data_IF_774517564904
#
_entry.id   IF_774517564904
#
_cell.length_a   1.000
_cell.length_b   1.000
_cell.length_c   1.000
_cell.angle_alpha   90.00
_cell.angle_beta   90.00
_cell.angle_gamma   90.00
#
_symmetry.space_group_name_H-M   'P 1'
#
loop_
_entity.id
_entity.type
_entity.pdbx_description
1 polymer ?
#
# COMPACT_ATOMS: atom_id res chain seq x y z
N UNK A 1 -7.42 6.96 33.41
CA UNK A 1 -8.04 7.31 32.21
C UNK A 1 -7.75 6.25 31.09
N UNK A 2 -7.97 5.39 30.12
CA UNK A 2 -7.58 4.56 28.83
C UNK A 2 -7.91 5.60 28.36
N UNK A 3 -7.51 5.06 26.78
CA UNK A 3 -7.53 5.88 25.75
C UNK A 3 -9.08 5.35 24.91
N UNK A 4 -9.51 4.55 25.06
CA UNK A 4 -11.07 3.55 24.95
C UNK A 4 -11.99 4.65 26.04
N UNK A 5 -11.46 4.82 27.29
CA UNK A 5 -12.75 5.50 28.14
C UNK A 5 -12.59 6.97 27.76
N UNK A 6 -11.77 7.49 27.23
CA UNK A 6 -11.64 9.01 26.66
C UNK A 6 -12.34 8.92 25.52
N UNK A 7 -12.41 8.09 24.43
CA UNK A 7 -13.15 8.46 23.13
C UNK A 7 -14.35 8.25 23.53
N UNK A 8 -14.93 7.34 24.36
CA UNK A 8 -16.17 6.62 24.64
C UNK A 8 -17.44 8.32 25.19
N UNK A 9 -16.23 8.98 26.39
CA UNK A 9 -16.87 10.16 26.87
C UNK A 9 -16.90 11.24 25.93
N UNK A 10 -16.33 11.29 24.42
CA UNK A 10 -16.19 12.46 23.85
C UNK A 10 -17.44 11.88 22.83
N UNK A 11 -17.34 10.53 22.23
CA UNK A 11 -18.38 10.20 21.40
C UNK A 11 -19.67 10.47 22.12
N UNK A 12 -19.93 10.62 23.14
CA UNK A 12 -21.23 10.43 23.61
C UNK A 12 -21.57 12.07 23.98
N UNK A 13 -21.05 12.44 23.79
CA UNK A 13 -20.81 14.66 23.96
C UNK A 13 -21.79 15.03 22.41
N UNK A 14 -21.25 14.25 21.25
CA UNK A 14 -21.50 14.40 19.95
C UNK A 14 -22.80 14.44 19.43
N UNK A 15 -23.68 15.03 18.77
CA UNK A 15 -25.45 14.61 17.92
C UNK A 15 -25.38 13.52 17.72
N UNK A 16 -25.83 12.99 17.32
CA UNK A 16 -26.61 11.75 16.77
C UNK A 16 -25.76 11.51 14.68
N UNK A 17 -25.96 12.75 13.95
CA UNK A 17 -25.46 12.13 13.02
C UNK A 17 -23.63 12.24 13.19
N UNK A 18 -23.37 12.82 14.45
CA UNK A 18 -21.49 12.93 14.21
C UNK A 18 -21.06 11.74 15.18
N UNK A 19 -22.27 10.96 15.56
CA UNK A 19 -21.76 9.90 16.53
C UNK A 19 -22.01 8.18 15.37
N UNK A 20 -22.58 9.04 13.82
CA UNK A 20 -23.05 8.24 12.83
C UNK A 20 -21.44 8.18 12.05
N UNK A 21 -20.79 9.22 12.08
CA UNK A 21 -19.14 9.61 11.59
C UNK A 21 -18.31 8.98 11.88
N UNK A 22 -18.13 9.27 13.49
CA UNK A 22 -17.16 8.56 14.23
C UNK A 22 -17.10 6.70 13.56
N UNK A 23 -18.67 6.01 14.29
CA UNK A 23 -18.93 4.48 13.78
C UNK A 23 -18.22 4.47 12.55
N UNK A 24 -18.38 4.68 11.43
CA UNK A 24 -18.43 4.86 9.98
C UNK A 24 -16.91 4.62 9.75
N UNK A 25 -15.76 5.58 10.34
CA UNK A 25 -14.39 6.21 10.66
C UNK A 25 -13.86 4.78 11.45
N UNK A 26 -14.58 4.48 12.53
CA UNK A 26 -13.75 3.31 12.94
C UNK A 26 -14.03 1.88 12.20
N UNK A 27 -15.09 1.65 11.28
CA UNK A 27 -15.24 0.60 10.77
C UNK A 27 -14.47 0.73 9.68
N UNK A 28 -14.16 2.16 9.14
CA UNK A 28 -12.74 2.08 7.58
C UNK A 28 -11.54 1.63 8.50
N UNK A 29 -11.20 1.81 9.91
CA UNK A 29 -10.51 1.63 10.30
C UNK A 29 -9.82 0.07 10.48
N UNK A 30 -11.32 -0.57 11.00
CA UNK A 30 -11.42 -1.95 10.98
C UNK A 30 -10.80 -2.84 9.58
N UNK A 31 -11.84 -1.98 8.79
CA UNK A 31 -11.45 -2.75 6.94
C UNK A 31 -10.50 -2.71 6.61
N UNK A 32 -9.73 -1.48 6.94
CA UNK A 32 -8.10 -0.90 6.68
C UNK A 32 -7.31 -1.83 7.22
N UNK A 33 -6.98 -2.10 8.29
CA UNK A 33 -6.66 -3.31 8.83
C UNK A 33 -6.64 -4.66 8.52
N UNK A 34 -7.88 -4.94 8.23
CA UNK A 34 -8.21 -6.14 6.81
C UNK A 34 -8.13 -6.39 5.53
N UNK A 35 -8.07 -4.94 5.12
CA UNK A 35 -7.49 -5.13 3.99
C UNK A 35 -6.15 -4.21 3.26
N UNK A 36 -5.58 -4.36 4.45
CA UNK A 36 -4.05 -4.35 4.33
C UNK A 36 -3.81 -5.73 4.62
N UNK A 37 -4.22 -6.12 3.64
CA UNK A 37 -2.98 -6.96 2.65
C UNK A 37 -1.93 -6.95 2.42
N UNK A 38 -0.87 -7.70 3.28
CA UNK A 38 0.50 -6.80 3.38
C UNK A 38 0.88 -6.23 2.13
N UNK A 39 2.36 -5.50 1.85
CA UNK A 39 2.76 -5.00 1.16
C UNK A 39 2.97 -5.79 -0.13
N UNK A 40 2.96 -7.06 0.02
CA UNK A 40 2.99 -8.44 -0.29
C UNK A 40 1.99 -8.58 -1.78
N UNK A 41 0.80 -7.66 -1.68
CA UNK A 41 -0.08 -7.79 -3.05
C UNK A 41 0.54 -6.41 -3.85
N UNK A 42 0.99 -5.48 -3.50
CA UNK A 42 1.62 -4.58 -4.74
C UNK A 42 3.09 -5.53 -5.03
N UNK A 43 3.77 -5.85 -4.22
CA UNK A 43 4.61 -6.73 -4.58
C UNK A 43 4.30 -7.95 -5.31
N UNK A 44 3.48 -8.59 -5.27
CA UNK A 44 3.42 -9.84 -5.79
C UNK A 44 2.59 -9.11 -7.31
N UNK A 45 1.89 -8.37 -7.25
CA UNK A 45 1.40 -7.36 -8.91
C UNK A 45 2.73 -7.53 -9.36
N UNK A 46 3.54 -6.78 -8.90
CA UNK A 46 4.70 -6.12 -9.27
C UNK A 46 5.67 -7.37 -10.00
N UNK A 47 5.68 -7.68 -9.17
CA UNK A 47 6.38 -9.73 -9.34
C UNK A 47 5.47 -10.33 -10.73
N UNK A 48 4.55 -10.27 -10.55
CA UNK A 48 3.82 -11.00 -11.77
C UNK A 48 3.85 -10.06 -13.06
N UNK A 49 3.77 -8.81 -12.75
CA UNK A 49 3.68 -7.99 -14.07
C UNK A 49 5.02 -7.83 -14.72
N UNK A 50 6.16 -8.22 -13.61
CA UNK A 50 7.43 -8.08 -14.28
C UNK A 50 7.77 -9.49 -15.19
N UNK A 51 7.05 -10.91 -14.75
CA UNK A 51 7.40 -12.36 -14.56
C UNK A 51 6.72 -12.06 -16.12
N UNK A 52 5.58 -11.88 -16.57
CA UNK A 52 4.83 -11.59 -17.74
C UNK A 52 5.81 -10.85 -18.60
N UNK A 53 6.36 -9.34 -18.49
CA UNK A 53 7.66 -8.80 -18.92
C UNK A 53 8.70 -9.37 -19.80
N UNK A 54 8.93 -10.29 -18.82
CA UNK A 54 10.59 -11.16 -19.03
C UNK A 54 10.25 -12.27 -20.08
N UNK A 55 8.70 -12.38 -20.04
CA UNK A 55 8.23 -13.86 -20.30
C UNK A 55 8.44 -13.83 -22.43
N UNK A 56 9.07 -14.75 -22.50
CA UNK A 56 9.82 -15.01 -23.71
C UNK A 56 11.54 -14.79 -24.28
N UNK A 57 12.07 -14.10 -22.76
CA UNK A 57 13.48 -13.74 -22.94
C UNK A 57 13.83 -14.77 -22.07
N UNK A 58 13.68 -15.40 -21.36
CA UNK A 58 14.40 -16.20 -20.02
C UNK A 58 15.78 -17.15 -21.13
N UNK A 59 15.58 -17.07 -22.06
CA UNK A 59 17.42 -17.75 -22.75
C UNK A 59 17.76 -16.66 -23.38
N UNK A 60 17.64 -15.00 -23.19
CA UNK A 60 18.16 -14.02 -23.75
C UNK A 60 19.89 -13.97 -23.24
N UNK A 61 20.75 -14.04 -23.66
CA UNK A 61 22.35 -13.71 -22.42
C UNK A 61 21.81 -12.35 -22.32
N UNK A 62 21.79 -11.94 -21.09
CA UNK A 62 22.35 -10.45 -20.76
C UNK A 62 23.01 -10.07 -21.63
N UNK A 63 23.24 -8.75 -21.31
CA UNK A 63 23.26 -8.02 -22.31
C UNK A 63 24.63 -7.30 -21.37
N UNK A 64 25.82 -7.30 -22.11
CA UNK A 64 27.05 -6.45 -21.39
C UNK A 64 26.98 -5.17 -21.16
N UNK A 65 25.91 -4.67 -20.27
CA UNK A 65 26.11 -3.28 -19.70
C UNK A 65 26.62 -3.20 -19.11
N UNK A 66 27.49 -2.34 -19.19
CA UNK A 66 28.62 -1.65 -17.94
C UNK A 66 28.08 -0.44 -17.21
N UNK A 67 28.14 -0.03 -15.83
CA UNK A 67 28.44 1.15 -15.24
C UNK A 67 28.54 2.36 -15.58
N UNK A 68 29.61 2.54 -17.22
CA UNK A 68 30.09 3.45 -18.31
C UNK A 68 29.02 3.62 -19.02
N UNK A 69 28.19 2.68 -19.75
CA UNK A 69 26.97 3.21 -20.31
C UNK A 69 25.88 3.63 -19.64
N UNK A 70 25.96 3.97 -18.22
CA UNK A 70 24.89 4.49 -17.40
C UNK A 70 25.05 6.51 -17.86
N UNK A 71 26.33 6.63 -18.73
CA UNK A 71 27.07 7.81 -18.66
C UNK A 71 26.18 8.84 -19.64
N UNK A 72 25.43 10.19 -19.52
CA UNK A 72 25.13 10.84 -20.87
C UNK A 72 26.54 11.34 -20.88
N UNK A 73 26.64 11.12 -22.94
CA UNK A 73 27.75 12.05 -23.13
C UNK A 73 26.74 13.22 -23.71
N UNK A 74 27.63 14.35 -23.22
CA UNK A 74 26.72 15.68 -24.25
C UNK A 74 28.05 15.85 -25.20
N UNK A 75 27.51 16.35 -26.55
CA UNK A 75 28.87 17.05 -27.47
C UNK A 75 28.75 18.17 -26.97
#
# INVERSE_FOLDING_TARGET
MTTIENIHRYVQMLPDPLQQEVLDFVKYLLFKREQYVPQNDEEEWSNLSLSLALRGMEDEEMPDYTPEDLREIFP
#
